data_IF_471664327254
#
_entry.id   IF_471664327254
#
_cell.length_a   1.000
_cell.length_b   1.000
_cell.length_c   1.000
_cell.angle_alpha   90.00
_cell.angle_beta   90.00
_cell.angle_gamma   90.00
#
_symmetry.space_group_name_H-M   'P 1'
#
loop_
_entity.id
_entity.type
_entity.pdbx_description
1 polymer ?
2 non-polymer ?
3 non-polymer ?
4 non-polymer ?
5 water ?
#
# COMPACT_ATOMS: atom_id res chain seq x y z
N UNK A 22 4.64 23.19 10.50
CA UNK A 22 3.84 22.03 10.86
C UNK A 22 3.54 22.03 12.36
N UNK A 23 2.99 20.92 12.85
CA UNK A 23 2.55 20.79 14.23
C UNK A 23 1.11 21.17 14.47
N UNK A 24 0.47 21.84 13.52
CA UNK A 24 -0.91 22.25 13.66
C UNK A 24 -1.85 21.06 13.49
N UNK A 25 -2.84 20.94 14.39
CA UNK A 25 -3.87 19.92 14.26
C UNK A 25 -4.41 19.94 12.83
N UNK A 26 -4.55 18.75 12.25
CA UNK A 26 -4.92 18.61 10.86
C UNK A 26 -6.12 17.69 10.67
N UNK A 27 -6.50 17.55 9.42
CA UNK A 27 -7.61 16.73 9.01
C UNK A 27 -7.07 15.66 8.06
N UNK A 28 -7.22 14.40 8.45
CA UNK A 28 -6.68 13.28 7.65
C UNK A 28 -7.81 12.49 7.05
N UNK A 29 -7.71 12.23 5.77
CA UNK A 29 -8.66 11.41 5.04
C UNK A 29 -8.00 10.04 4.85
N UNK A 30 -8.63 9.00 5.35
CA UNK A 30 -8.19 7.62 5.17
C UNK A 30 -9.01 6.97 4.10
N UNK A 31 -8.38 6.63 2.99
CA UNK A 31 -9.04 5.96 1.89
C UNK A 31 -8.87 4.45 2.00
N UNK A 32 -9.97 3.74 1.83
CA UNK A 32 -9.99 2.30 1.98
C UNK A 32 -10.95 1.84 3.05
N UNK A 33 -10.89 0.56 3.37
CA UNK A 33 -11.79 -0.01 4.37
C UNK A 33 -11.68 0.69 5.71
N UNK A 34 -12.79 0.70 6.48
CA UNK A 34 -12.71 1.31 7.80
C UNK A 34 -11.83 0.43 8.69
N UNK A 35 -10.88 1.06 9.33
CA UNK A 35 -10.00 0.41 10.30
C UNK A 35 -10.01 1.25 11.57
N UNK A 36 -10.83 0.85 12.53
CA UNK A 36 -10.92 1.62 13.77
C UNK A 36 -9.57 1.77 14.44
N UNK A 37 -8.75 0.71 14.44
CA UNK A 37 -7.47 0.83 15.13
C UNK A 37 -6.63 1.94 14.53
N UNK A 38 -6.70 2.11 13.21
CA UNK A 38 -5.90 3.14 12.57
C UNK A 38 -6.49 4.55 12.77
N UNK A 39 -7.81 4.65 12.67
CA UNK A 39 -8.46 5.89 13.08
C UNK A 39 -8.03 6.29 14.48
N UNK A 40 -8.14 5.36 15.44
CA UNK A 40 -7.79 5.69 16.82
C UNK A 40 -6.34 6.10 16.94
N UNK A 41 -5.42 5.36 16.26
CA UNK A 41 -4.00 5.70 16.34
C UNK A 41 -3.77 7.12 15.86
N UNK A 42 -4.37 7.46 14.74
CA UNK A 42 -4.15 8.77 14.15
C UNK A 42 -4.75 9.86 15.07
N UNK A 43 -5.90 9.57 15.65
CA UNK A 43 -6.55 10.55 16.53
C UNK A 43 -5.80 10.73 17.83
N UNK A 44 -5.00 9.73 18.26
CA UNK A 44 -4.16 9.94 19.43
C UNK A 44 -3.06 10.96 19.20
N UNK A 45 -2.88 11.47 17.97
CA UNK A 45 -1.97 12.60 17.74
C UNK A 45 -2.74 13.94 17.69
N UNK A 46 -4.03 13.91 18.02
CA UNK A 46 -4.92 15.08 18.04
C UNK A 46 -5.35 15.56 16.66
N UNK A 47 -5.20 14.73 15.64
CA UNK A 47 -5.76 15.05 14.33
C UNK A 47 -7.18 14.52 14.24
N UNK A 48 -7.97 15.09 13.35
CA UNK A 48 -9.30 14.59 13.13
C UNK A 48 -9.24 13.71 11.88
N UNK A 49 -10.02 12.67 11.89
CA UNK A 49 -9.96 11.66 10.86
C UNK A 49 -11.32 11.45 10.24
N UNK A 50 -11.34 11.33 8.93
CA UNK A 50 -12.53 10.86 8.21
C UNK A 50 -12.09 9.75 7.30
N UNK A 51 -13.04 8.88 6.94
CA UNK A 51 -12.77 7.70 6.13
C UNK A 51 -13.71 7.69 4.96
N UNK A 52 -13.23 7.12 3.85
CA UNK A 52 -14.03 7.00 2.63
C UNK A 52 -13.54 5.82 1.81
N UNK A 53 -14.45 5.07 1.21
CA UNK A 53 -14.01 3.96 0.39
C UNK A 53 -14.50 3.95 -1.04
N UNK A 54 -15.22 4.98 -1.50
CA UNK A 54 -15.79 4.96 -2.85
C UNK A 54 -14.98 5.86 -3.79
N UNK A 55 -15.37 5.90 -5.06
CA UNK A 55 -14.71 6.77 -6.03
C UNK A 55 -14.80 8.23 -5.63
N UNK A 56 -13.82 9.01 -6.06
CA UNK A 56 -13.69 10.41 -5.72
C UNK A 56 -13.58 11.23 -6.98
N UNK A 57 -14.59 12.04 -7.26
CA UNK A 57 -14.44 13.11 -8.23
C UNK A 57 -13.61 14.18 -7.58
N UNK A 58 -12.87 14.93 -8.41
CA UNK A 58 -12.02 15.98 -7.84
C UNK A 58 -12.80 17.08 -7.15
N UNK A 59 -14.11 17.21 -7.46
CA UNK A 59 -14.95 18.21 -6.77
C UNK A 59 -15.60 17.69 -5.50
N UNK A 60 -15.46 16.39 -5.19
CA UNK A 60 -16.10 15.83 -4.01
C UNK A 60 -15.86 16.69 -2.77
N UNK A 61 -16.94 16.95 -2.03
CA UNK A 61 -16.80 17.66 -0.77
C UNK A 61 -16.04 16.86 0.28
N UNK A 62 -15.87 15.55 0.08
CA UNK A 62 -15.05 14.72 0.99
C UNK A 62 -13.62 15.27 1.13
N UNK A 63 -13.12 15.90 0.08
CA UNK A 63 -11.79 16.47 0.06
C UNK A 63 -11.67 17.84 0.70
N UNK A 64 -12.78 18.52 1.01
CA UNK A 64 -12.64 19.88 1.50
C UNK A 64 -11.91 19.89 2.83
N UNK A 65 -10.99 20.83 2.98
CA UNK A 65 -10.29 21.06 4.23
C UNK A 65 -9.43 19.86 4.67
N UNK A 66 -9.08 18.99 3.75
CA UNK A 66 -8.23 17.83 4.07
C UNK A 66 -6.78 18.24 3.99
N UNK A 67 -6.03 17.92 5.03
CA UNK A 67 -4.61 18.24 5.09
C UNK A 67 -3.72 17.09 4.58
N UNK A 68 -4.18 15.83 4.69
CA UNK A 68 -3.33 14.68 4.40
C UNK A 68 -4.21 13.50 4.03
N UNK A 69 -3.81 12.75 3.01
CA UNK A 69 -4.55 11.57 2.58
C UNK A 69 -3.68 10.33 2.83
N UNK A 70 -4.26 9.30 3.44
CA UNK A 70 -3.59 7.99 3.59
C UNK A 70 -4.46 6.96 2.90
N UNK A 71 -3.95 6.34 1.83
CA UNK A 71 -4.72 5.25 1.25
C UNK A 71 -4.10 3.90 1.63
N UNK A 72 -4.93 2.98 2.01
CA UNK A 72 -4.51 1.64 2.51
C UNK A 72 -5.63 0.71 2.10
N UNK A 73 -5.45 0.05 0.97
CA UNK A 73 -6.45 -0.82 0.42
C UNK A 73 -7.54 -0.09 -0.36
N UNK A 74 -7.30 1.15 -0.75
CA UNK A 74 -8.27 1.91 -1.54
C UNK A 74 -8.39 1.30 -2.93
N UNK A 75 -9.61 1.12 -3.39
CA UNK A 75 -9.82 0.28 -4.55
C UNK A 75 -9.82 1.02 -5.87
N UNK A 76 -9.66 2.33 -5.87
CA UNK A 76 -9.73 3.08 -7.12
C UNK A 76 -8.48 3.89 -7.37
N UNK A 77 -8.27 4.15 -8.65
CA UNK A 77 -7.24 5.09 -9.09
C UNK A 77 -7.65 6.49 -8.70
N UNK A 78 -6.75 7.21 -8.07
CA UNK A 78 -7.00 8.59 -7.64
C UNK A 78 -6.70 9.53 -8.79
N UNK A 79 -7.67 10.38 -9.10
CA UNK A 79 -7.61 11.23 -10.29
C UNK A 79 -6.40 12.16 -10.24
N UNK A 80 -5.76 12.44 -11.39
CA UNK A 80 -4.50 13.22 -11.36
C UNK A 80 -4.62 14.63 -10.82
N UNK A 81 -5.81 15.24 -10.95
CA UNK A 81 -5.99 16.57 -10.37
C UNK A 81 -5.99 16.48 -8.86
N UNK A 82 -6.55 15.39 -8.31
CA UNK A 82 -6.44 15.18 -6.85
C UNK A 82 -4.98 14.96 -6.46
N UNK A 83 -4.26 14.14 -7.25
CA UNK A 83 -2.84 13.89 -7.02
C UNK A 83 -2.06 15.18 -6.99
N UNK A 84 -2.29 16.08 -7.99
CA UNK A 84 -1.56 17.33 -8.00
C UNK A 84 -1.93 18.20 -6.82
N UNK A 85 -3.23 18.27 -6.50
CA UNK A 85 -3.65 19.11 -5.39
C UNK A 85 -3.01 18.65 -4.09
N UNK A 86 -2.80 17.35 -3.95
CA UNK A 86 -2.25 16.84 -2.70
C UNK A 86 -0.79 16.39 -2.82
N UNK A 87 -0.04 16.94 -3.77
CA UNK A 87 1.40 16.68 -3.86
C UNK A 87 2.04 16.77 -2.48
N UNK A 88 2.82 15.75 -2.14
CA UNK A 88 3.56 15.65 -0.88
C UNK A 88 2.63 15.63 0.34
N UNK A 89 1.34 15.35 0.11
CA UNK A 89 0.40 15.25 1.19
C UNK A 89 -0.48 14.03 1.06
N UNK A 90 -0.12 13.08 0.17
CA UNK A 90 -0.91 11.88 -0.02
C UNK A 90 0.03 10.67 -0.15
N UNK A 91 -0.17 9.66 0.70
CA UNK A 91 0.67 8.46 0.72
C UNK A 91 -0.19 7.23 0.55
N UNK A 92 0.45 6.11 0.15
CA UNK A 92 -0.24 4.85 -0.05
C UNK A 92 0.64 3.76 0.62
N UNK A 93 -0.03 2.79 1.24
CA UNK A 93 0.57 1.60 1.88
C UNK A 93 0.35 0.40 0.98
N UNK A 94 1.45 -0.14 0.41
CA UNK A 94 1.41 -1.17 -0.62
C UNK A 94 2.26 -2.34 -0.13
N UNK A 95 1.71 -3.53 -0.16
CA UNK A 95 2.43 -4.68 0.39
C UNK A 95 3.27 -5.38 -0.67
N UNK A 96 4.09 -4.61 -1.36
CA UNK A 96 5.20 -5.15 -2.12
C UNK A 96 6.46 -4.33 -1.82
N UNK A 97 7.59 -4.89 -2.20
CA UNK A 97 8.87 -4.23 -2.17
C UNK A 97 9.01 -3.50 -3.50
N UNK A 98 8.50 -2.27 -3.58
CA UNK A 98 8.56 -1.58 -4.87
C UNK A 98 10.04 -1.32 -5.23
N UNK A 99 10.38 -1.29 -6.53
CA UNK A 99 9.47 -1.30 -7.68
C UNK A 99 8.88 -2.62 -8.13
N UNK A 100 9.16 -3.73 -7.44
CA UNK A 100 8.58 -5.01 -7.83
C UNK A 100 7.12 -5.08 -7.40
N UNK A 101 6.31 -5.71 -8.22
CA UNK A 101 4.92 -6.01 -7.89
C UNK A 101 4.09 -4.78 -7.59
N UNK A 102 4.26 -3.75 -8.44
CA UNK A 102 3.22 -2.75 -8.59
C UNK A 102 1.90 -3.42 -9.01
N UNK A 103 0.80 -2.80 -8.59
CA UNK A 103 -0.51 -3.31 -8.96
C UNK A 103 -1.08 -4.39 -8.08
N UNK A 104 -1.71 -5.38 -8.71
CA UNK A 104 -2.56 -6.34 -8.05
C UNK A 104 -1.82 -7.58 -7.57
N UNK A 105 -2.38 -8.21 -6.54
CA UNK A 105 -1.90 -9.48 -6.01
C UNK A 105 -0.37 -9.51 -5.82
N UNK A 106 0.20 -8.49 -5.17
CA UNK A 106 1.65 -8.48 -5.10
C UNK A 106 2.23 -9.65 -4.34
N UNK A 107 1.54 -10.15 -3.31
CA UNK A 107 2.11 -11.26 -2.55
C UNK A 107 2.22 -12.49 -3.43
N UNK A 108 1.14 -12.83 -4.12
CA UNK A 108 1.19 -13.98 -5.03
C UNK A 108 2.28 -13.81 -6.09
N UNK A 109 2.36 -12.66 -6.73
CA UNK A 109 3.33 -12.48 -7.81
C UNK A 109 4.75 -12.50 -7.32
N UNK A 110 4.98 -12.09 -6.04
CA UNK A 110 6.32 -12.18 -5.49
C UNK A 110 6.81 -13.61 -5.42
N UNK A 111 5.90 -14.57 -5.32
CA UNK A 111 6.29 -15.98 -5.35
C UNK A 111 6.33 -16.53 -6.77
N UNK A 112 5.29 -16.23 -7.57
CA UNK A 112 5.27 -16.71 -8.94
C UNK A 112 6.49 -16.27 -9.72
N UNK A 113 6.95 -15.04 -9.54
CA UNK A 113 8.08 -14.49 -10.27
C UNK A 113 9.35 -14.43 -9.42
N UNK A 114 9.32 -15.01 -8.21
CA UNK A 114 10.44 -15.15 -7.29
C UNK A 114 11.18 -13.81 -7.15
N UNK A 115 10.42 -12.78 -6.76
CA UNK A 115 10.93 -11.43 -6.66
C UNK A 115 11.23 -11.06 -5.20
N UNK A 116 11.83 -9.92 -4.96
CA UNK A 116 11.94 -9.47 -3.58
C UNK A 116 10.54 -9.33 -2.97
N UNK A 117 10.51 -9.45 -1.65
CA UNK A 117 9.25 -9.44 -0.92
C UNK A 117 9.29 -8.45 0.21
N UNK A 118 8.18 -7.77 0.43
CA UNK A 118 8.17 -6.77 1.49
C UNK A 118 7.05 -5.74 1.25
N UNK A 119 7.22 -4.63 1.92
CA UNK A 119 6.15 -3.62 2.00
C UNK A 119 6.73 -2.23 1.82
N UNK A 120 5.89 -1.28 1.37
CA UNK A 120 6.41 0.02 0.96
C UNK A 120 5.36 1.11 1.23
N UNK A 121 5.79 2.20 1.82
CA UNK A 121 4.98 3.42 1.94
C UNK A 121 5.54 4.41 0.94
N UNK A 122 4.69 4.93 0.07
CA UNK A 122 5.17 5.78 -1.01
C UNK A 122 4.18 6.96 -1.18
N UNK A 123 4.68 8.04 -1.76
CA UNK A 123 3.78 9.14 -2.17
C UNK A 123 2.96 8.70 -3.36
N UNK A 124 1.71 9.16 -3.41
CA UNK A 124 0.83 8.86 -4.52
C UNK A 124 1.11 9.83 -5.65
N UNK A 125 1.37 9.29 -6.82
CA UNK A 125 1.48 10.11 -8.03
C UNK A 125 0.44 9.58 -8.99
N UNK A 126 0.47 10.08 -10.24
CA UNK A 126 -0.65 9.83 -11.15
C UNK A 126 -0.68 8.39 -11.63
N UNK A 127 0.48 7.72 -11.64
CA UNK A 127 0.47 6.32 -11.97
C UNK A 127 0.18 5.41 -10.79
N UNK A 128 -0.03 4.11 -11.08
CA UNK A 128 -0.35 3.13 -10.05
C UNK A 128 0.91 2.62 -9.37
N UNK A 129 1.08 2.97 -8.09
CA UNK A 129 2.17 2.48 -7.22
C UNK A 129 3.53 2.90 -7.73
N UNK A 130 3.60 4.01 -8.50
CA UNK A 130 4.82 4.53 -9.08
C UNK A 130 5.44 5.71 -8.34
N UNK A 131 4.76 6.28 -7.33
CA UNK A 131 5.26 7.46 -6.64
C UNK A 131 6.55 7.26 -5.83
N UNK A 132 7.01 8.37 -5.26
CA UNK A 132 8.31 8.37 -4.56
C UNK A 132 8.27 7.54 -3.27
N UNK A 133 9.34 6.83 -3.01
CA UNK A 133 9.41 5.91 -1.87
C UNK A 133 9.79 6.67 -0.62
N UNK A 134 9.03 6.42 0.46
CA UNK A 134 9.29 7.03 1.77
C UNK A 134 10.07 6.09 2.66
N UNK A 135 9.55 4.87 2.85
CA UNK A 135 10.27 3.81 3.58
C UNK A 135 9.79 2.47 3.07
N UNK A 136 10.66 1.47 3.15
CA UNK A 136 10.27 0.12 2.77
C UNK A 136 10.90 -0.85 3.75
N UNK A 137 10.44 -2.11 3.69
CA UNK A 137 11.04 -3.16 4.51
C UNK A 137 10.96 -4.48 3.81
N UNK A 138 12.05 -5.25 3.87
CA UNK A 138 11.95 -6.59 3.28
C UNK A 138 11.28 -7.53 4.30
N UNK A 139 10.55 -8.51 3.78
CA UNK A 139 9.86 -9.49 4.60
C UNK A 139 10.20 -10.85 4.01
N UNK A 140 10.88 -11.65 4.76
CA UNK A 140 11.25 -12.99 4.35
C UNK A 140 10.14 -13.98 4.66
N UNK A 141 10.29 -15.15 4.08
CA UNK A 141 9.32 -16.21 4.27
C UNK A 141 10.06 -17.49 4.65
N UNK A 142 9.28 -18.47 5.03
CA UNK A 142 9.80 -19.69 5.59
C UNK A 142 9.33 -20.87 4.78
N UNK A 143 10.04 -21.99 4.99
CA UNK A 143 9.86 -23.17 4.17
C UNK A 143 8.41 -23.59 4.01
N UNK A 144 7.63 -23.55 5.09
CA UNK A 144 6.26 -24.07 4.99
C UNK A 144 5.19 -22.96 4.99
N UNK A 145 5.57 -21.73 4.69
CA UNK A 145 4.57 -20.66 4.60
C UNK A 145 3.50 -20.98 3.54
N UNK A 146 2.34 -20.33 3.71
CA UNK A 146 1.26 -20.37 2.75
C UNK A 146 0.99 -18.93 2.26
N UNK A 147 0.15 -18.76 1.25
CA UNK A 147 -0.22 -17.41 0.88
C UNK A 147 -0.88 -16.69 2.04
N UNK A 148 -1.69 -17.39 2.85
CA UNK A 148 -2.30 -16.74 4.00
C UNK A 148 -1.25 -16.23 4.97
N UNK A 149 -0.29 -17.08 5.34
CA UNK A 149 0.65 -16.68 6.38
C UNK A 149 1.57 -15.59 5.90
N UNK A 150 1.96 -15.60 4.60
CA UNK A 150 2.80 -14.53 4.06
C UNK A 150 2.00 -13.24 3.92
N UNK A 151 0.75 -13.32 3.44
CA UNK A 151 -0.11 -12.09 3.40
C UNK A 151 -0.30 -11.48 4.78
N UNK A 152 -0.61 -12.30 5.76
CA UNK A 152 -0.77 -11.77 7.13
C UNK A 152 0.50 -11.16 7.61
N UNK A 153 1.66 -11.75 7.34
CA UNK A 153 2.90 -11.13 7.79
C UNK A 153 3.16 -9.79 7.10
N UNK A 154 2.85 -9.69 5.79
CA UNK A 154 3.02 -8.41 5.12
C UNK A 154 2.08 -7.37 5.74
N UNK A 155 0.83 -7.76 6.00
CA UNK A 155 -0.15 -6.81 6.58
C UNK A 155 0.33 -6.29 7.93
N UNK A 156 0.78 -7.19 8.80
CA UNK A 156 1.30 -6.74 10.08
C UNK A 156 2.53 -5.89 9.95
N UNK A 157 3.42 -6.24 9.03
CA UNK A 157 4.63 -5.47 8.83
C UNK A 157 4.37 -4.06 8.28
N UNK A 158 3.48 -3.91 7.31
CA UNK A 158 3.31 -2.53 6.80
C UNK A 158 2.56 -1.64 7.84
N UNK A 159 1.63 -2.20 8.62
CA UNK A 159 0.94 -1.46 9.69
C UNK A 159 1.94 -1.09 10.75
N UNK A 160 2.85 -2.00 11.10
CA UNK A 160 3.94 -1.63 11.99
C UNK A 160 4.80 -0.52 11.42
N UNK A 161 5.23 -0.65 10.17
CA UNK A 161 6.13 0.32 9.57
C UNK A 161 5.48 1.71 9.52
N UNK A 162 4.18 1.70 9.26
CA UNK A 162 3.45 2.99 9.20
C UNK A 162 3.48 3.66 10.58
N UNK A 163 3.10 2.90 11.60
CA UNK A 163 3.03 3.49 12.95
C UNK A 163 4.40 3.86 13.43
N UNK A 164 5.43 3.07 13.06
CA UNK A 164 6.79 3.42 13.45
C UNK A 164 7.21 4.75 12.87
N UNK A 165 6.81 5.05 11.64
CA UNK A 165 7.34 6.24 10.96
C UNK A 165 6.35 7.41 10.89
N UNK A 166 5.09 7.18 11.22
CA UNK A 166 4.13 8.28 11.13
C UNK A 166 4.53 9.50 11.95
N UNK A 167 5.06 9.39 13.16
CA UNK A 167 5.50 10.63 13.87
C UNK A 167 6.42 11.51 13.05
N UNK A 168 7.25 10.95 12.19
CA UNK A 168 8.07 11.72 11.28
C UNK A 168 7.29 12.15 10.05
N UNK A 169 6.57 11.20 9.39
CA UNK A 169 5.85 11.55 8.18
C UNK A 169 4.86 12.67 8.45
N UNK A 170 4.24 12.63 9.64
CA UNK A 170 3.22 13.61 10.02
C UNK A 170 3.74 15.03 9.92
N UNK A 171 5.05 15.21 10.07
CA UNK A 171 5.66 16.53 10.10
C UNK A 171 6.51 16.83 8.86
N UNK A 172 6.27 16.12 7.77
CA UNK A 172 6.99 16.38 6.52
C UNK A 172 8.47 16.05 6.54
N UNK A 173 8.90 15.13 7.39
CA UNK A 173 10.34 14.92 7.60
C UNK A 173 10.99 13.86 6.71
N UNK A 174 10.23 13.15 5.85
CA UNK A 174 10.82 12.23 4.88
C UNK A 174 10.25 12.59 3.51
N UNK A 175 11.03 13.33 2.71
CA UNK A 175 10.55 13.82 1.42
C UNK A 175 10.48 12.72 0.35
N UNK A 176 11.07 11.57 0.60
CA UNK A 176 10.98 10.48 -0.37
C UNK A 176 12.04 10.56 -1.44
N UNK A 177 12.26 9.43 -2.13
CA UNK A 177 13.20 9.38 -3.25
C UNK A 177 12.50 8.89 -4.51
N UNK A 178 12.99 9.28 -5.70
CA UNK A 178 12.45 8.74 -6.93
C UNK A 178 12.39 7.24 -6.83
N UNK A 179 11.31 6.67 -7.30
CA UNK A 179 11.18 5.22 -7.34
C UNK A 179 12.17 4.63 -8.35
N UNK A 180 13.07 3.73 -7.92
CA UNK A 180 14.06 3.17 -8.84
C UNK A 180 13.38 2.65 -10.07
N UNK A 181 14.04 2.88 -11.20
CA UNK A 181 13.57 2.28 -12.44
C UNK A 181 13.84 0.80 -12.41
N UNK A 182 12.88 -0.02 -12.91
CA UNK A 182 12.90 -1.46 -12.79
C UNK A 182 11.59 -2.01 -12.20
N UNK A 183 11.68 -3.25 -11.71
CA UNK A 183 10.54 -3.90 -11.03
C UNK A 183 9.54 -4.53 -11.99
N UNK A 184 8.28 -4.48 -11.59
CA UNK A 184 7.21 -5.20 -12.33
C UNK A 184 5.84 -4.61 -12.00
N UNK A 185 4.85 -4.96 -12.79
CA UNK A 185 3.48 -4.49 -12.64
C UNK A 185 2.52 -5.59 -13.07
N UNK A 186 1.43 -5.77 -12.32
CA UNK A 186 0.41 -6.75 -12.66
C UNK A 186 -0.98 -6.16 -12.52
N UNK A 187 -1.90 -6.61 -13.36
CA UNK A 187 -3.33 -6.36 -13.26
C UNK A 187 -3.99 -7.55 -12.59
N UNK A 188 -5.22 -7.33 -12.12
CA UNK A 188 -5.93 -8.40 -11.41
C UNK A 188 -6.10 -9.64 -12.27
N UNK A 189 -6.26 -9.47 -13.58
CA UNK A 189 -6.55 -10.61 -14.44
C UNK A 189 -5.33 -11.45 -14.75
N UNK A 190 -4.11 -10.94 -14.52
CA UNK A 190 -2.90 -11.63 -14.91
C UNK A 190 -2.72 -12.95 -14.21
N UNK A 191 -3.31 -13.15 -13.04
CA UNK A 191 -3.12 -14.41 -12.31
C UNK A 191 -3.97 -15.58 -12.83
N UNK A 192 -4.89 -15.34 -13.76
CA UNK A 192 -5.85 -16.40 -14.14
C UNK A 192 -5.15 -17.68 -14.61
N UNK A 193 -4.12 -17.57 -15.43
CA UNK A 193 -3.51 -18.81 -15.91
C UNK A 193 -2.74 -19.57 -14.84
N UNK A 194 -2.65 -19.04 -13.62
CA UNK A 194 -1.93 -19.70 -12.54
C UNK A 194 -2.84 -20.19 -11.44
N UNK A 195 -4.12 -19.82 -11.47
CA UNK A 195 -5.03 -20.22 -10.40
C UNK A 195 -5.07 -21.74 -10.19
N UNK A 196 -4.74 -22.52 -11.21
CA UNK A 196 -4.77 -23.97 -11.07
C UNK A 196 -3.71 -24.44 -10.08
N UNK A 197 -2.70 -23.59 -9.81
CA UNK A 197 -1.71 -23.92 -8.80
C UNK A 197 -2.27 -23.77 -7.40
N UNK A 198 -3.26 -22.88 -7.21
CA UNK A 198 -3.79 -22.58 -5.89
C UNK A 198 -4.89 -23.58 -5.49
N UNK A 199 -4.48 -24.83 -5.36
CA UNK A 199 -5.41 -25.89 -5.04
C UNK A 199 -6.01 -25.76 -3.65
N UNK A 200 -5.33 -25.07 -2.73
CA UNK A 200 -5.89 -24.86 -1.40
C UNK A 200 -6.15 -23.39 -1.10
N UNK A 201 -6.37 -22.60 -2.15
CA UNK A 201 -6.78 -21.22 -1.97
C UNK A 201 -5.67 -20.49 -1.21
N UNK A 202 -6.10 -19.75 -0.20
CA UNK A 202 -5.19 -19.02 0.68
C UNK A 202 -4.21 -19.94 1.37
N UNK A 203 -4.59 -21.20 1.58
CA UNK A 203 -3.73 -22.12 2.31
C UNK A 203 -2.85 -22.96 1.38
N UNK A 204 -2.66 -22.52 0.13
CA UNK A 204 -1.65 -23.13 -0.74
C UNK A 204 -0.25 -22.86 -0.21
N UNK A 205 0.56 -23.89 0.01
CA UNK A 205 1.98 -23.66 0.33
C UNK A 205 2.65 -22.86 -0.76
N UNK A 206 3.49 -21.90 -0.36
CA UNK A 206 4.12 -21.05 -1.36
C UNK A 206 5.20 -21.81 -2.11
N UNK A 207 5.78 -22.84 -1.49
CA UNK A 207 6.83 -23.63 -2.16
C UNK A 207 6.35 -24.12 -3.53
N UNK A 208 5.06 -24.47 -3.64
CA UNK A 208 4.48 -24.92 -4.90
C UNK A 208 4.43 -23.85 -5.96
N UNK A 209 4.61 -22.58 -5.58
CA UNK A 209 4.38 -21.45 -6.45
C UNK A 209 5.66 -20.81 -6.96
N UNK A 210 6.78 -21.06 -6.28
CA UNK A 210 7.98 -20.25 -6.51
C UNK A 210 8.48 -20.50 -7.91
N UNK A 211 8.60 -19.41 -8.67
CA UNK A 211 9.14 -19.43 -10.00
C UNK A 211 8.20 -19.89 -11.08
N UNK A 212 6.96 -20.25 -10.75
CA UNK A 212 6.09 -20.90 -11.72
C UNK A 212 5.75 -20.01 -12.87
N UNK A 213 5.89 -18.70 -12.72
CA UNK A 213 5.76 -17.77 -13.83
C UNK A 213 7.12 -17.43 -14.42
N UNK A 214 8.14 -18.24 -14.13
CA UNK A 214 9.53 -17.95 -14.47
C UNK A 214 9.92 -16.55 -14.02
X LIG B 1 -7.13 -17.01 -4.39
X LIG B 1 -6.78 -15.89 -5.21
X LIG B 1 -5.38 -15.34 -4.87
X LIG B 1 -5.33 -15.07 -3.43
X LIG B 1 -5.71 -16.20 -2.59
X LIG B 1 -7.10 -16.69 -3.01
X LIG B 1 -4.02 -14.53 -2.93
X LIG B 1 -3.71 -13.14 -3.49
X LIG B 1 -2.32 -12.46 -2.65
X LIG B 1 -2.70 -11.44 -1.71
X LIG B 1 -1.70 -13.62 -1.91
X LIG B 1 -1.51 -11.89 -3.68
X LIG B 1 -6.80 -16.19 -6.26
X LIG B 1 -7.52 -15.10 -5.07
X LIG B 1 -5.19 -14.43 -5.43
X LIG B 1 -4.61 -16.07 -5.14
X LIG B 1 -6.03 -14.35 -3.34
X LIG B 1 -4.98 -17.01 -2.69
X LIG B 1 -5.73 -15.89 -1.53
X LIG B 1 -7.36 -17.58 -2.43
X LIG B 1 -7.84 -15.92 -2.80
X LIG B 1 -3.22 -15.22 -3.22
X LIG B 1 -4.06 -14.49 -1.84
X LIG B 1 -4.57 -12.48 -3.35
X LIG B 1 -3.50 -13.21 -4.56
X LIG C 1 -10.93 -2.80 12.93
X LIG C 1 -11.87 -1.81 12.35
X LIG C 1 -11.70 -3.95 13.43
X LIG C 1 -9.99 -3.28 11.90
X LIG C 1 -10.15 -2.22 14.05
X LIG D 1 -4.20 6.03 -7.28
X LIG D 1 -3.02 6.68 -7.90
X LIG D 1 -3.19 7.76 -8.85
X LIG D 1 -1.61 6.29 -7.55
X LIG D 1 -1.33 5.20 -6.61
X LIG D 1 -0.17 4.92 -6.39
X LIG D 1 -2.53 4.54 -6.00
X LIG D 1 -2.32 3.56 -5.07
X LIG D 1 -3.55 2.64 -4.85
X LIG D 1 -4.76 3.27 -4.74
X LIG D 1 -5.06 4.42 -5.77
X LIG D 1 -3.98 4.99 -6.31
X LIG D 1 -3.53 1.68 -6.07
X LIG D 1 -4.56 0.63 -5.99
X LIG D 1 -6.65 -0.39 -9.52
X LIG D 1 -7.38 0.07 -8.43
X LIG D 1 -6.70 0.42 -7.27
X LIG D 1 -5.32 0.29 -7.23
X LIG D 1 -4.61 -0.18 -8.31
X LIG D 1 -5.28 -0.53 -9.47
X LIG D 1 -7.37 -0.82 -10.83
X LIG D 1 -6.90 -2.12 -11.38
X LIG D 1 -7.44 -2.74 -12.61
X LIG D 1 -7.03 -1.90 -13.85
X LIG D 1 -5.82 -1.00 -13.59
X LIG D 1 -5.17 -0.48 -14.88
X LIG D 1 -4.06 0.11 -14.85
X LIG D 1 -5.78 -0.63 -15.98
X LIG D 1 -6.92 -4.20 -12.71
X LIG D 1 -6.11 -4.68 -11.85
X LIG D 1 -7.30 -4.94 -13.65
X LIG D 1 -4.81 -0.14 -4.79
X LIG D 1 -4.21 0.08 -3.79
X LIG D 1 -8.22 -0.16 -11.32
X LIG D 1 -3.98 8.02 -9.08
X LIG D 1 -2.51 8.14 -9.20
X LIG D 1 -0.95 6.72 -7.91
X LIG D 1 -1.59 3.47 -4.63
X LIG D 1 -3.47 2.15 -4.02
X LIG D 1 -4.80 3.66 -3.85
X LIG D 1 -5.46 2.60 -4.82
X LIG D 1 -2.65 1.27 -6.11
X LIG D 1 -3.67 2.21 -6.87
X LIG D 1 -8.30 0.14 -8.48
X LIG D 1 -7.16 0.75 -6.54
X LIG D 1 -3.68 -0.26 -8.27
X LIG D 1 -4.81 -0.85 -10.21
X LIG D 1 -6.28 -2.54 -10.95
X LIG D 1 -8.38 -2.75 -12.56
X LIG D 1 -6.82 -2.50 -14.58
X LIG D 1 -7.78 -1.35 -14.12
X LIG D 1 -5.15 -1.50 -13.09
X LIG D 1 -6.10 -0.24 -13.05
X LIG D 1 -5.45 -0.82 -4.80
X LIG D 1 -5.86 4.66 -5.96
#
# INVERSE_FOLDING_TARGET
>A
MHHHHHHHHPDLGTGSENLYFQGAMGKILLLGPERKWLRDFLESFEDEVTQYQDKLDKKSAILNNVDFIISYGYRYIIHPDIVERFKQRAINLHISYLPWNKGADPNLWSFLEDSPKGVTIHYIDSGLDTGEIIVQREVTYYENDTLRTTYERLTQTIEKLFMEYWPLIRLGKIRGIPQPKGGSYHKLKDKEKYLYLLTDGWDTPVQKLIGKAQNNE
>B hetero
1 MES O1 C2 C3 N4 C5 C6 C7 C8 S O1S O2S O3S H21 H22 H31 H32 HN4 H51 H52 H61 H62 H71 H72 H81 H82
>C hetero
1 SO4 S O1 O2 O3 O4
>D hetero
1 1YA N1 C2 NA2 N3 C4 O4 C4A N5 C6 C7 N8 C8A C9 N10 C11 C12 C13 C14 C15 C16 C17 N CA CB CG CD OE1 OE2 CT O2 O1 C18 O5 O H1 H2 H3 H5 H7 H8 H9 H10 H11 H12 H13 H14 H15 H16 H17 H18 H19 H20 H21 H24 H4
#
